data_IF_361683859552
#
_entry.id   IF_361683859552
#
_cell.length_a   1.000
_cell.length_b   1.000
_cell.length_c   1.000
_cell.angle_alpha   90.00
_cell.angle_beta   90.00
_cell.angle_gamma   90.00
#
_symmetry.space_group_name_H-M   'P 1'
#
loop_
_entity.id
_entity.type
_entity.pdbx_description
1 polymer ?
#
# COMPACT_ATOMS: atom_id res chain seq x y z
N UNK A 1 -16.97 9.66 46.02
CA UNK A 1 -15.74 9.34 45.79
C UNK A 1 -15.78 8.57 44.72
N UNK A 2 -15.51 9.19 43.33
CA UNK A 2 -15.33 8.69 42.64
C UNK A 2 -14.39 8.07 42.00
N UNK A 3 -14.82 6.47 41.38
CA UNK A 3 -13.98 5.72 41.41
C UNK A 3 -13.06 5.79 39.29
N UNK A 4 -12.21 5.61 39.60
CA UNK A 4 -11.69 6.19 38.24
C UNK A 4 -11.69 4.75 36.94
N UNK A 5 -12.54 4.86 36.25
CA UNK A 5 -13.18 3.83 35.42
C UNK A 5 -11.74 3.97 34.29
N UNK A 6 -10.65 3.40 34.31
CA UNK A 6 -9.79 2.82 33.17
C UNK A 6 -10.72 1.96 32.15
N UNK A 7 -10.54 2.65 31.00
CA UNK A 7 -11.49 2.20 29.56
C UNK A 7 -10.39 1.23 29.08
N UNK A 8 -10.71 -0.27 28.73
CA UNK A 8 -9.80 -1.31 28.13
C UNK A 8 -9.08 -0.85 26.84
N UNK A 9 -7.98 -0.66 26.75
CA UNK A 9 -6.68 -0.44 25.85
C UNK A 9 -6.58 -2.05 24.84
N UNK A 10 -6.64 -2.98 26.25
CA UNK A 10 -6.58 -4.66 25.34
C UNK A 10 -7.40 -4.77 24.29
N UNK A 11 -8.49 -4.58 24.28
CA UNK A 11 -9.82 -4.72 23.23
C UNK A 11 -9.64 -4.28 22.30
N UNK A 12 -8.82 -2.98 22.03
CA UNK A 12 -8.70 -2.12 20.67
C UNK A 12 -7.47 -2.80 20.13
N UNK A 13 -6.66 -3.39 20.71
CA UNK A 13 -5.43 -3.80 20.12
C UNK A 13 -6.12 -4.96 19.49
N UNK A 14 -6.67 -6.24 19.92
CA UNK A 14 -7.29 -7.42 19.30
C UNK A 14 -8.02 -7.30 18.01
N UNK A 15 -9.13 -6.00 18.01
CA UNK A 15 -10.05 -5.63 17.35
C UNK A 15 -8.99 -5.32 15.97
N UNK A 16 -8.00 -4.46 16.03
CA UNK A 16 -7.27 -3.84 15.35
C UNK A 16 -6.47 -5.02 14.23
N UNK A 17 -5.65 -5.85 15.19
CA UNK A 17 -4.94 -7.18 14.71
C UNK A 17 -5.71 -7.89 13.91
N UNK A 18 -6.92 -8.04 14.47
CA UNK A 18 -7.86 -8.78 13.82
C UNK A 18 -8.57 -8.59 12.28
N UNK A 19 -8.82 -7.30 12.44
CA UNK A 19 -9.42 -5.86 11.05
C UNK A 19 -7.93 -6.66 9.86
N UNK A 20 -6.47 -6.15 10.32
CA UNK A 20 -5.67 -6.53 9.54
C UNK A 20 -5.27 -7.49 9.14
N UNK A 21 -5.60 -8.61 9.64
CA UNK A 21 -5.47 -10.16 9.24
C UNK A 21 -6.65 -10.41 8.13
N UNK A 22 -7.61 -10.24 8.58
CA UNK A 22 -8.67 -10.12 7.92
C UNK A 22 -8.67 -9.39 6.34
N UNK A 23 -8.26 -8.22 6.67
CA UNK A 23 -8.69 -7.17 5.31
C UNK A 23 -6.78 -8.15 4.28
N UNK A 24 -5.94 -8.27 5.15
CA UNK A 24 -4.88 -8.76 4.29
C UNK A 24 -4.88 -10.16 3.71
N UNK A 25 -5.85 -11.36 4.16
CA UNK A 25 -6.36 -12.20 3.57
C UNK A 25 -7.11 -12.40 1.96
N UNK A 26 -8.40 -11.19 2.88
CA UNK A 26 -9.18 -10.23 1.42
C UNK A 26 -8.05 -9.75 0.44
N UNK A 27 -7.25 -9.65 0.77
CA UNK A 27 -6.60 -8.43 -0.12
C UNK A 27 -5.89 -9.51 -1.49
N UNK A 28 -5.21 -11.22 -0.93
CA UNK A 28 -4.95 -12.00 -1.96
C UNK A 28 -5.94 -11.88 -3.24
N UNK A 29 -7.25 -11.90 -2.70
CA UNK A 29 -8.12 -11.36 -4.01
C UNK A 29 -8.00 -10.36 -4.90
N UNK A 30 -7.14 -8.85 -4.69
CA UNK A 30 -6.77 -8.11 -5.49
C UNK A 30 -6.35 -8.15 -6.69
N UNK A 31 -7.27 -7.71 -7.87
CA UNK A 31 -6.58 -7.53 -8.73
C UNK A 31 -7.14 -6.11 -9.53
N UNK A 32 -6.21 -5.64 -11.04
CA UNK A 32 -6.98 -5.29 -11.21
C UNK A 32 -8.12 -5.15 -12.11
N UNK A 33 -9.35 -4.65 -12.82
CA UNK A 33 -10.64 -4.57 -13.41
C UNK A 33 -10.42 -3.46 -14.49
N UNK A 34 -9.66 -2.82 -15.18
CA UNK A 34 -9.51 -2.12 -15.76
C UNK A 34 -8.07 -2.43 -16.53
N UNK A 35 -7.42 -2.43 -17.97
CA UNK A 35 -6.72 -2.94 -18.69
C UNK A 35 -5.68 -1.65 -18.58
N UNK A 36 -5.97 -0.46 -18.13
CA UNK A 36 -5.22 0.83 -17.78
C UNK A 36 -5.07 1.15 -16.67
N UNK A 37 -5.04 0.22 -15.57
CA UNK A 37 -4.91 0.65 -14.24
C UNK A 37 -3.79 1.41 -13.83
N UNK A 38 -2.58 0.73 -14.94
CA UNK A 38 -1.05 2.22 -14.51
C UNK A 38 -1.18 3.71 -14.50
N UNK A 39 -2.44 4.27 -15.13
CA UNK A 39 -2.48 5.58 -15.22
C UNK A 39 -3.68 6.36 -14.99
N UNK A 40 -4.79 4.74 -14.19
CA UNK A 40 -6.22 5.81 -13.80
C UNK A 40 -6.24 5.51 -12.38
N UNK A 41 -6.89 5.89 -11.87
CA UNK A 41 -7.52 6.20 -10.78
C UNK A 41 -8.38 5.21 -10.23
N UNK A 42 -6.97 4.69 -9.30
CA UNK A 42 -7.05 3.57 -8.21
C UNK A 42 -8.66 3.35 -7.53
N UNK A 43 -9.48 4.29 -7.25
CA UNK A 43 -10.95 3.61 -6.77
C UNK A 43 -11.77 2.66 -8.10
N UNK A 44 -11.15 3.07 -8.85
CA UNK A 44 -12.00 2.74 -10.41
C UNK A 44 -11.15 1.79 -11.31
N UNK A 45 -9.85 1.32 -10.76
CA UNK A 45 -8.96 0.29 -11.83
C UNK A 45 -9.03 -0.78 -10.77
N UNK A 46 -9.37 -1.15 -9.70
CA UNK A 46 -9.39 -2.61 -8.52
C UNK A 46 -10.68 -2.96 -8.49
N UNK A 47 -10.79 -4.69 -8.16
CA UNK A 47 -12.04 -4.76 -7.58
C UNK A 47 -12.47 -4.70 -5.60
N UNK A 48 -12.03 -3.45 -5.32
CA UNK A 48 -12.42 -2.81 -4.28
C UNK A 48 -13.79 -3.22 -3.94
N UNK A 49 -14.78 -2.83 -4.40
CA UNK A 49 -16.19 -3.56 -3.90
C UNK A 49 -16.34 -5.03 -3.37
N UNK A 50 -15.35 -5.61 -4.44
CA UNK A 50 -15.02 -7.21 -4.07
C UNK A 50 -14.66 -7.33 -2.75
N UNK A 51 -13.78 -6.68 -2.84
CA UNK A 51 -12.62 -6.87 -1.49
C UNK A 51 -13.56 -6.52 -0.39
N UNK A 52 -13.76 -5.64 -0.53
CA UNK A 52 -14.86 -4.48 0.99
C UNK A 52 -16.10 -5.56 1.34
N UNK A 53 -16.49 -6.25 0.09
CA UNK A 53 -17.92 -7.23 0.69
C UNK A 53 -17.55 -9.00 1.14
N UNK A 54 -16.03 -9.17 1.17
CA UNK A 54 -15.40 -10.18 1.67
C UNK A 54 -15.04 -10.03 3.25
N UNK A 55 -14.87 -8.82 3.36
CA UNK A 55 -14.24 -8.34 4.88
C UNK A 55 -15.78 -7.17 5.15
N UNK A 56 -17.33 -7.94 5.23
CA UNK A 56 -18.22 -6.69 5.24
C UNK A 56 -18.23 -6.60 6.92
N UNK A 57 -17.98 -7.68 7.74
CA UNK A 57 -18.08 -7.37 9.27
C UNK A 57 -16.73 -6.49 9.93
N UNK A 58 -15.91 -6.24 9.09
CA UNK A 58 -14.49 -5.48 9.18
C UNK A 58 -14.78 -4.08 9.30
N UNK A 59 -14.34 -3.14 10.11
CA UNK A 59 -13.59 -2.30 9.98
C UNK A 59 -12.52 -1.83 10.34
N UNK A 60 -12.03 -0.73 9.92
CA UNK A 60 -10.58 -0.49 9.88
C UNK A 60 -10.05 0.62 8.91
N UNK A 61 -9.02 1.43 9.15
CA UNK A 61 -8.28 2.46 8.38
C UNK A 61 -6.92 1.75 8.29
N UNK A 62 -6.72 1.78 7.15
CA UNK A 62 -5.36 1.30 6.33
C UNK A 62 -4.59 2.80 5.75
N UNK A 63 -3.56 2.47 4.98
CA UNK A 63 -2.38 3.28 4.13
C UNK A 63 -2.11 2.43 3.11
N UNK A 64 -2.33 3.43 1.74
CA UNK A 64 -1.78 2.87 0.41
C UNK A 64 -0.84 3.69 0.23
N UNK A 65 0.45 3.09 -0.52
CA UNK A 65 1.44 3.85 -1.56
C UNK A 65 1.61 3.15 -2.39
N UNK A 66 1.12 4.18 -3.57
CA UNK A 66 1.00 3.54 -5.05
C UNK A 66 2.26 4.60 -5.96
N UNK A 67 2.89 3.48 -6.03
CA UNK A 67 4.05 3.93 -7.19
C UNK A 67 4.12 3.37 -8.75
N UNK A 68 3.60 4.83 -9.03
CA UNK A 68 3.45 5.18 -10.62
C UNK A 68 4.48 5.55 -11.09
N UNK A 69 5.16 4.81 -12.53
CA UNK A 69 6.46 4.83 -12.85
C UNK A 69 6.43 4.72 -14.36
N UNK A 70 7.67 5.01 -15.65
CA UNK A 70 7.84 5.12 -16.62
C UNK A 70 9.32 4.39 -16.43
N UNK A 71 9.36 3.24 -17.14
CA UNK A 71 10.54 2.40 -17.26
C UNK A 71 11.60 3.54 -18.21
N UNK A 72 13.29 3.37 -17.59
CA UNK A 72 14.18 3.93 -18.71
C UNK A 72 14.75 2.72 -19.56
N UNK A 73 14.95 3.15 -20.55
CA UNK A 73 15.16 2.51 -21.93
C UNK A 73 16.41 2.04 -21.73
N UNK A 74 17.26 2.69 -21.25
CA UNK A 74 18.75 2.69 -21.44
C UNK A 74 19.38 1.46 -20.50
N UNK A 75 18.79 0.90 -19.60
CA UNK A 75 19.64 0.76 -18.24
C UNK A 75 19.22 -1.19 -18.16
N UNK A 76 20.66 -1.79 -17.95
CA UNK A 76 20.93 -3.17 -17.87
C UNK A 76 19.92 -3.43 -15.80
N UNK A 77 18.56 -4.15 -15.99
CA UNK A 77 17.64 -3.58 -14.74
C UNK A 77 17.97 -4.16 -13.64
N UNK A 78 18.88 -5.55 -13.84
CA UNK A 78 19.42 -6.71 -13.01
C UNK A 78 19.48 -6.20 -11.29
N UNK A 79 20.17 -5.26 -11.49
CA UNK A 79 20.85 -4.28 -9.95
C UNK A 79 19.18 -3.78 -9.32
N UNK A 80 18.85 -3.00 -10.03
CA UNK A 80 17.02 -2.34 -9.54
C UNK A 80 16.41 -3.79 -8.85
N UNK A 81 16.14 -4.74 -10.05
CA UNK A 81 15.42 -5.78 -9.60
C UNK A 81 16.08 -6.78 -8.13
N UNK A 82 17.14 -6.75 -8.20
CA UNK A 82 17.57 -7.75 -6.67
C UNK A 82 17.18 -6.29 -5.63
N UNK A 83 17.20 -5.24 -6.14
CA UNK A 83 17.16 -4.33 -4.63
C UNK A 83 16.12 -4.16 -4.46
N UNK A 84 15.02 -3.93 -5.51
CA UNK A 84 13.27 -4.00 -5.08
C UNK A 84 12.92 -5.24 -4.75
N UNK A 85 13.20 -6.60 -5.13
CA UNK A 85 13.18 -7.61 -4.16
C UNK A 85 13.78 -7.56 -2.46
N UNK A 86 14.80 -7.44 -2.54
CA UNK A 86 15.96 -7.03 -1.09
C UNK A 86 14.57 -5.93 -0.56
N UNK A 87 14.07 -4.61 -0.83
CA UNK A 87 13.15 -3.71 -0.50
C UNK A 87 11.86 -4.47 0.00
N UNK A 88 11.83 -5.45 -0.75
CA UNK A 88 10.15 -6.15 -0.50
C UNK A 88 10.14 -7.42 0.73
N UNK A 89 11.40 -8.11 0.76
CA UNK A 89 11.97 -8.89 2.19
C UNK A 89 11.49 -7.94 3.21
N UNK A 90 12.77 -6.90 3.08
CA UNK A 90 13.10 -5.69 4.20
C UNK A 90 11.28 -5.66 4.70
N UNK A 91 10.56 -5.06 3.96
CA UNK A 91 8.88 -4.75 4.35
C UNK A 91 7.83 -5.42 5.02
N UNK A 92 8.71 -6.69 4.53
CA UNK A 92 7.81 -8.33 4.91
C UNK A 92 8.12 -8.24 6.06
N UNK A 93 9.20 -8.67 6.57
CA UNK A 93 9.97 -8.89 7.90
C UNK A 93 10.13 -7.50 8.92
N UNK A 94 9.81 -6.15 8.28
CA UNK A 94 9.59 -5.05 9.50
C UNK A 94 7.95 -5.53 9.87
N UNK A 95 7.53 -5.75 9.44
CA UNK A 95 5.71 -5.87 10.07
C UNK A 95 5.12 -4.77 9.45
N UNK A 96 3.88 -4.67 9.55
CA UNK A 96 3.10 -4.09 8.94
C UNK A 96 2.52 -3.68 7.51
N UNK A 97 3.24 -4.68 7.28
CA UNK A 97 2.76 -4.00 5.07
C UNK A 97 1.41 -6.04 5.41
N UNK A 98 -0.11 -5.33 4.37
CA UNK A 98 -0.78 -6.59 4.75
C UNK A 98 -0.82 -6.90 2.78
N UNK A 99 0.05 -6.19 2.01
CA UNK A 99 -0.11 -6.65 0.46
C UNK A 99 1.04 -5.61 -0.04
N UNK A 100 1.51 -6.47 -0.61
CA UNK A 100 2.01 -5.46 -2.04
C UNK A 100 1.51 -6.33 -3.56
N UNK A 101 1.36 -5.72 -3.96
CA UNK A 101 0.80 -5.33 -5.48
C UNK A 101 1.81 -4.89 -6.24
N UNK A 102 2.01 -5.88 -7.41
CA UNK A 102 2.84 -5.14 -8.65
C UNK A 102 1.89 -5.14 -9.76
N UNK A 103 2.01 -4.76 -10.79
CA UNK A 103 1.91 -4.85 -12.11
C UNK A 103 2.39 -4.76 -13.19
N UNK A 104 2.29 -5.20 -14.73
CA UNK A 104 3.34 -5.27 -15.62
C UNK A 104 3.66 -3.68 -15.87
N UNK A 105 4.11 -3.99 -16.55
CA UNK A 105 4.86 -2.75 -18.14
C UNK A 105 4.11 -2.84 -19.02
N UNK A 106 3.40 -1.98 -19.30
CA UNK A 106 2.68 -1.90 -20.23
C UNK A 106 3.33 -1.02 -21.79
N UNK A 107 3.04 -1.19 -22.34
CA UNK A 107 3.76 -0.88 -24.32
C UNK A 107 4.12 0.63 -24.26
N UNK A 108 3.54 1.32 -23.06
CA UNK A 108 4.47 2.74 -22.94
C UNK A 108 5.49 2.81 -22.06
N UNK A 109 5.72 1.34 -21.65
CA UNK A 109 7.16 0.97 -20.05
C UNK A 109 6.07 1.91 -18.63
N UNK A 110 4.82 2.06 -18.73
CA UNK A 110 4.32 2.29 -17.61
C UNK A 110 4.04 1.25 -15.87
N UNK A 111 4.08 1.47 -15.76
CA UNK A 111 3.62 0.22 -14.33
C UNK A 111 3.27 1.22 -13.14
N UNK A 112 2.12 0.21 -12.23
CA UNK A 112 1.94 0.63 -11.18
C UNK A 112 1.81 -0.69 -9.92
N UNK A 113 2.68 -0.08 -8.85
CA UNK A 113 3.14 -1.38 -7.57
C UNK A 113 2.43 -0.45 -6.83
N UNK A 114 2.30 -1.12 -5.61
CA UNK A 114 0.80 -0.41 -4.68
C UNK A 114 1.86 -1.39 -2.95
N UNK A 115 1.71 -0.94 -1.83
CA UNK A 115 1.87 -1.36 -0.83
C UNK A 115 0.55 -0.77 -0.02
N UNK A 116 -0.22 -1.64 0.54
CA UNK A 116 -0.94 -1.67 1.66
C UNK A 116 -0.50 -1.99 3.20
N UNK A 117 -0.44 -0.87 4.43
CA UNK A 117 0.20 -1.48 5.59
C UNK A 117 -1.23 -1.11 6.81
N UNK A 118 -0.59 -1.73 7.84
CA UNK A 118 -1.11 -1.08 8.83
C UNK A 118 -1.89 0.03 9.50
N UNK A 119 -0.55 0.71 9.10
CA UNK A 119 -0.48 2.43 8.83
C UNK A 119 0.34 3.29 8.15
N UNK A 120 0.28 4.27 8.22
CA UNK A 120 1.24 5.48 8.20
C UNK A 120 2.80 5.34 8.98
N UNK A 121 2.83 4.63 9.88
CA UNK A 121 4.01 4.96 10.67
C UNK A 121 4.73 3.70 10.15
N UNK A 122 3.82 2.35 9.82
CA UNK A 122 4.34 1.52 9.66
C UNK A 122 5.21 1.48 7.99
N UNK A 123 4.49 1.82 7.39
CA UNK A 123 5.15 2.35 5.71
C UNK A 123 6.54 3.40 6.01
N UNK A 124 6.24 4.73 6.72
CA UNK A 124 7.43 5.19 7.22
C UNK A 124 8.45 4.75 8.02
N UNK A 125 8.63 3.85 9.21
CA UNK A 125 9.13 3.31 9.44
C UNK A 125 9.95 1.96 8.51
N UNK A 126 9.25 1.33 7.43
CA UNK A 126 9.83 0.13 6.60
C UNK A 126 10.70 1.28 5.84
N UNK A 127 10.47 2.66 4.90
CA UNK A 127 10.80 3.05 4.00
C UNK A 127 12.23 3.91 4.53
N UNK A 128 12.43 3.33 6.02
CA UNK A 128 13.70 4.28 6.79
C UNK A 128 14.91 3.19 6.78
N UNK A 129 14.37 1.91 6.18
CA UNK A 129 15.58 0.55 6.31
C UNK A 129 16.34 1.04 4.66
N UNK A 130 17.54 -0.20 5.10
CA UNK A 130 18.64 -0.08 4.21
C UNK A 130 17.87 -0.58 2.79
N UNK A 131 17.30 -1.41 2.69
CA UNK A 131 17.27 -2.09 1.35
C UNK A 131 16.59 -1.15 0.56
N UNK A 132 15.12 -0.36 1.06
CA UNK A 132 14.46 0.70 0.50
C UNK A 132 15.26 2.16 0.32
N UNK A 133 16.71 2.18 1.09
CA UNK A 133 16.99 3.45 0.77
C UNK A 133 17.59 3.19 -0.87
N UNK A 134 18.73 1.98 -0.48
CA UNK A 134 19.38 1.20 -1.76
C UNK A 134 18.83 1.77 -3.00
N UNK A 135 17.15 0.83 -2.89
CA UNK A 135 16.03 1.03 -4.08
C UNK A 135 15.86 2.27 -4.39
N UNK A 136 15.81 2.90 -3.64
CA UNK A 136 15.00 4.72 -3.69
C UNK A 136 16.42 4.94 -4.81
N UNK A 137 17.58 4.98 -4.17
CA UNK A 137 19.08 5.88 -4.69
C UNK A 137 18.97 5.45 -6.55
N UNK A 138 18.48 3.36 -6.48
CA UNK A 138 18.54 2.97 -8.00
C UNK A 138 16.84 3.48 -8.76
N UNK A 139 16.48 3.98 -8.12
CA UNK A 139 15.12 4.68 -8.71
C UNK A 139 15.03 5.74 -9.51
N UNK A 140 15.78 6.66 -8.92
CA UNK A 140 16.05 7.99 -9.72
C UNK A 140 16.88 7.55 -11.26
N UNK A 141 18.17 6.86 -11.11
CA UNK A 141 18.67 6.46 -12.65
C UNK A 141 17.73 5.26 -13.86
N UNK A 142 16.99 4.80 -12.87
CA UNK A 142 16.68 3.52 -13.69
C UNK A 142 14.53 3.76 -14.68
N UNK A 143 13.93 4.96 -13.89
CA UNK A 143 13.01 5.60 -14.14
C UNK A 143 13.17 6.90 -15.12
N UNK A 144 12.04 6.91 -16.14
CA UNK A 144 12.08 8.41 -16.73
C UNK A 144 11.56 8.83 -15.69
N UNK A 145 10.50 8.55 -15.10
CA UNK A 145 9.24 9.57 -14.72
C UNK A 145 9.03 8.53 -13.35
N UNK A 146 8.66 9.39 -11.91
CA UNK A 146 8.05 8.44 -11.37
C UNK A 146 6.96 9.32 -10.33
N UNK A 147 6.03 8.98 -9.97
CA UNK A 147 5.26 9.15 -9.08
C UNK A 147 4.49 8.66 -7.47
N UNK A 148 4.72 9.18 -6.28
CA UNK A 148 4.63 8.13 -5.32
C UNK A 148 3.17 9.01 -4.33
N UNK A 149 2.29 8.34 -4.47
CA UNK A 149 0.69 8.69 -4.14
C UNK A 149 0.41 8.21 -2.88
N UNK A 150 -0.16 8.76 -1.95
CA UNK A 150 -0.34 8.33 -0.70
C UNK A 150 -1.63 8.38 -0.67
N UNK A 151 -2.35 7.46 0.12
CA UNK A 151 -3.84 7.54 0.28
C UNK A 151 -3.96 6.92 2.08
N UNK A 152 -5.10 7.10 2.69
CA UNK A 152 -6.05 6.84 3.71
C UNK A 152 -6.68 5.88 2.93
N UNK A 153 -7.54 4.46 3.39
CA UNK A 153 -8.07 3.85 3.44
C UNK A 153 -8.75 3.34 4.63
N UNK A 154 -10.19 3.22 4.01
CA UNK A 154 -11.30 3.31 5.02
C UNK A 154 -12.38 2.49 4.66
N UNK A 155 -12.84 1.26 5.71
CA UNK A 155 -14.08 0.73 5.63
C UNK A 155 -14.70 0.54 7.09
N UNK A 156 -15.96 0.54 6.82
CA UNK A 156 -16.73 0.97 7.84
C UNK A 156 -17.62 -0.42 7.91
N UNK A 157 -17.89 -0.91 9.26
CA UNK A 157 -18.46 -2.37 9.20
C UNK A 157 -19.73 -2.05 8.57
N UNK A 158 -20.00 -3.02 7.98
CA UNK A 158 -21.30 -3.66 7.07
C UNK A 158 -21.66 -3.20 5.65
N UNK A 159 -21.00 -2.00 5.21
CA UNK A 159 -20.33 -1.28 4.48
C UNK A 159 -19.63 -2.50 2.97
N UNK A 160 -20.27 -1.94 1.92
CA UNK A 160 -19.36 -3.27 0.61
C UNK A 160 -18.77 -2.09 0.19
N UNK A 161 -18.23 -1.45 0.49
CA UNK A 161 -17.22 0.03 -0.34
C UNK A 161 -15.89 -0.03 0.39
N UNK A 162 -14.93 0.46 0.18
CA UNK A 162 -13.72 0.69 0.66
C UNK A 162 -13.21 2.70 -0.13
N UNK A 163 -13.32 3.27 1.11
CA UNK A 163 -13.61 4.68 0.94
C UNK A 163 -11.65 4.91 0.70
N UNK A 164 -10.60 5.70 -0.63
CA UNK A 164 -9.89 5.45 -0.89
C UNK A 164 -9.36 7.09 -1.19
N UNK A 165 -8.75 7.69 0.01
CA UNK A 165 -8.81 9.18 0.25
C UNK A 165 -7.43 9.56 -0.01
N UNK A 166 -7.21 10.09 -1.31
CA UNK A 166 -5.81 11.02 -1.57
C UNK A 166 -5.90 11.86 -0.14
N UNK A 167 -4.27 11.43 -0.08
CA UNK A 167 -3.41 12.40 0.72
C UNK A 167 -2.51 13.53 0.17
N UNK A 168 -2.92 14.43 -0.12
CA UNK A 168 -2.35 16.01 -0.54
C UNK A 168 -1.29 16.71 -0.08
N UNK A 169 -0.23 15.57 0.33
CA UNK A 169 0.92 16.34 0.75
C UNK A 169 1.54 17.72 0.23
N UNK A 170 0.88 19.16 0.98
CA UNK A 170 1.01 19.97 1.14
C UNK A 170 2.90 20.04 0.60
N UNK A 171 4.01 20.04 -0.21
CA UNK A 171 4.92 20.23 -0.07
C UNK A 171 5.40 21.57 -0.16
N UNK A 172 5.63 22.26 0.68
CA UNK A 172 6.47 23.31 1.26
C UNK A 172 7.88 22.75 1.78
N UNK A 173 8.97 22.23 0.62
CA UNK A 173 10.01 22.91 0.91
C UNK A 173 10.77 22.79 -0.48
#
# INVERSE_FOLDING_TARGET
MEGNLKTPKSNKIGEKEFANKEYSLELENLRNIDPNYATKPLETSFNWNEIATGIKDVEGEWYLVAFRSIRSVNNNNDLLIEAEEQAHYEAKNHGGLLKYWSGKFNQSRECLSMCIWASRDNAVEASKKHSHKVAKELTNENYETYTLERYEMKKIKGETMISIIPIIENTNK
#
